data_IF_890536983793
#
_entry.id   IF_890536983793
#
_cell.length_a   1.000
_cell.length_b   1.000
_cell.length_c   1.000
_cell.angle_alpha   90.00
_cell.angle_beta   90.00
_cell.angle_gamma   90.00
#
_symmetry.space_group_name_H-M   'P 1'
#
loop_
_entity.id
_entity.type
_entity.pdbx_description
1 polymer ?
#
# COMPACT_ATOMS: atom_id res chain seq x y z
N UNK A 1 -22.74 -36.57 -21.73
CA UNK A 1 -21.95 -36.17 -22.63
C UNK A 1 -21.36 -34.47 -22.43
N UNK A 2 -20.04 -34.38 -23.51
CA UNK A 2 -19.37 -33.47 -23.39
C UNK A 2 -20.39 -32.21 -23.94
N UNK A 3 -20.20 -30.80 -23.73
CA UNK A 3 -20.89 -29.72 -23.90
C UNK A 3 -19.62 -28.76 -24.18
N UNK A 4 -19.00 -28.25 -25.91
CA UNK A 4 -18.66 -27.38 -26.56
C UNK A 4 -18.84 -25.89 -25.40
N UNK A 5 -18.01 -25.42 -24.70
CA UNK A 5 -18.06 -24.24 -24.17
C UNK A 5 -16.97 -22.80 -24.34
N UNK A 6 -17.42 -22.54 -25.61
CA UNK A 6 -16.57 -21.51 -25.77
C UNK A 6 -16.50 -21.75 -26.68
N UNK A 7 -15.13 -20.73 -28.09
CA UNK A 7 -14.44 -20.97 -29.22
C UNK A 7 -12.91 -20.02 -28.45
N UNK A 8 -11.84 -21.18 -29.14
CA UNK A 8 -10.71 -20.10 -28.67
C UNK A 8 -10.08 -19.68 -30.34
N UNK A 9 -9.23 -18.63 -30.35
CA UNK A 9 -9.22 -18.32 -32.02
C UNK A 9 -7.96 -18.15 -31.50
N UNK A 10 -6.99 -18.21 -32.58
CA UNK A 10 -5.37 -17.71 -33.33
C UNK A 10 -4.98 -16.52 -33.83
N UNK A 11 -4.82 -15.43 -33.74
CA UNK A 11 -4.45 -14.28 -34.22
C UNK A 11 -3.23 -13.79 -34.12
N UNK A 12 -2.47 -13.46 -35.98
CA UNK A 12 -1.71 -12.86 -36.23
C UNK A 12 -1.72 -11.47 -36.14
N UNK A 13 -2.53 -10.75 -36.07
CA UNK A 13 -2.84 -9.46 -36.52
C UNK A 13 -2.75 -8.95 -35.46
N UNK A 14 -2.34 -8.22 -34.69
CA UNK A 14 -1.93 -7.44 -33.07
C UNK A 14 -2.51 -6.03 -33.07
N UNK A 15 -3.06 -5.22 -34.07
CA UNK A 15 -3.72 -4.25 -34.19
C UNK A 15 -5.29 -3.96 -34.14
N UNK A 16 -5.85 -5.46 -33.83
CA UNK A 16 -7.29 -5.67 -33.44
C UNK A 16 -7.41 -5.95 -32.26
N UNK A 17 -6.50 -5.89 -31.07
CA UNK A 17 -6.73 -5.42 -29.90
C UNK A 17 -6.37 -4.67 -29.25
N UNK A 18 -7.37 -3.84 -28.13
CA UNK A 18 -7.23 -2.86 -27.43
C UNK A 18 -7.07 -2.98 -26.34
N UNK A 19 -5.90 -1.88 -25.19
CA UNK A 19 -5.64 -2.02 -23.99
C UNK A 19 -6.66 -1.28 -23.38
N UNK A 20 -7.56 -1.84 -22.15
CA UNK A 20 -8.54 -0.91 -21.29
C UNK A 20 -7.28 0.43 -20.43
N UNK A 21 -7.97 0.94 -20.40
CA UNK A 21 -7.30 1.91 -19.40
C UNK A 21 -7.94 1.31 -18.08
N UNK A 22 -7.19 1.44 -16.86
CA UNK A 22 -7.51 1.44 -15.66
C UNK A 22 -6.89 -0.35 -14.91
N UNK A 23 -6.15 -0.80 -16.29
CA UNK A 23 -6.03 -2.56 -16.02
C UNK A 23 -4.97 -2.14 -15.26
N UNK A 24 -3.90 -3.79 -15.30
CA UNK A 24 -3.08 -3.54 -14.41
C UNK A 24 -1.90 -2.83 -14.52
N UNK A 25 -0.84 -2.18 -13.70
CA UNK A 25 0.59 -1.39 -14.58
C UNK A 25 1.23 -3.40 -15.24
N UNK A 26 1.69 -2.48 -16.67
CA UNK A 26 2.50 -3.92 -17.32
C UNK A 26 3.85 -3.71 -17.05
N UNK A 27 4.00 -4.54 -16.40
CA UNK A 27 5.79 -4.81 -15.28
C UNK A 27 6.46 -5.86 -16.58
N UNK A 28 7.79 -5.84 -16.20
CA UNK A 28 8.65 -6.82 -17.06
C UNK A 28 8.64 -7.97 -16.30
N UNK A 29 7.85 -9.05 -17.08
CA UNK A 29 8.15 -10.55 -16.30
C UNK A 29 8.83 -11.73 -17.40
N UNK A 30 10.45 -11.56 -16.72
CA UNK A 30 11.12 -12.04 -17.70
C UNK A 30 11.01 -13.52 -17.11
N UNK A 31 10.32 -14.07 -16.73
CA UNK A 31 9.88 -15.96 -16.44
C UNK A 31 9.26 -16.19 -17.64
N UNK A 32 8.15 -14.79 -17.35
CA UNK A 32 6.89 -15.37 -18.70
C UNK A 32 7.48 -15.04 -19.94
N UNK A 33 8.00 -14.16 -20.01
CA UNK A 33 9.07 -13.77 -21.69
C UNK A 33 9.94 -15.02 -21.61
N UNK A 34 10.44 -15.56 -20.95
CA UNK A 34 11.41 -16.83 -21.58
C UNK A 34 10.55 -18.03 -22.09
N UNK A 35 9.39 -18.30 -20.72
CA UNK A 35 8.11 -19.50 -21.25
C UNK A 35 7.76 -19.22 -22.32
N UNK A 36 7.43 -17.96 -22.60
CA UNK A 36 6.37 -17.87 -23.90
C UNK A 36 7.79 -17.85 -25.49
N UNK A 37 8.74 -17.64 -25.18
CA UNK A 37 9.52 -17.85 -26.18
C UNK A 37 9.82 -19.37 -26.55
N UNK A 38 10.31 -20.08 -25.39
CA UNK A 38 10.75 -21.36 -25.44
C UNK A 38 9.10 -22.06 -25.93
N UNK A 39 8.54 -21.77 -25.07
CA UNK A 39 6.88 -22.76 -25.91
C UNK A 39 5.73 -22.14 -26.19
N UNK A 40 5.93 -20.83 -26.88
CA UNK A 40 4.63 -19.91 -26.97
C UNK A 40 3.92 -19.59 -25.83
N UNK A 41 2.45 -18.99 -26.12
CA UNK A 41 1.44 -18.77 -25.31
C UNK A 41 0.25 -19.80 -24.91
N UNK A 42 0.58 -20.89 -23.89
CA UNK A 42 -0.29 -21.48 -23.64
C UNK A 42 -1.43 -21.69 -23.26
N UNK A 43 -1.89 -20.03 -22.42
CA UNK A 43 -2.98 -20.13 -21.97
C UNK A 43 -3.26 -18.58 -22.89
N UNK A 44 -4.74 -18.77 -23.64
CA UNK A 44 -5.17 -17.33 -24.31
C UNK A 44 -5.76 -16.64 -23.32
N UNK A 45 -5.27 -15.36 -23.94
CA UNK A 45 -5.84 -14.12 -23.86
C UNK A 45 -7.56 -13.92 -23.81
N UNK A 46 -7.92 -13.27 -22.79
CA UNK A 46 -9.27 -13.11 -22.32
C UNK A 46 -9.77 -11.48 -23.72
N UNK A 47 -10.67 -11.51 -23.93
CA UNK A 47 -11.13 -10.02 -24.53
C UNK A 47 -12.31 -10.33 -24.67
N UNK A 48 -13.05 -8.81 -24.59
CA UNK A 48 -14.63 -7.98 -24.65
C UNK A 48 -14.60 -8.34 -26.30
N UNK A 49 -16.16 -8.50 -26.45
CA UNK A 49 -16.54 -8.66 -27.91
C UNK A 49 -16.31 -6.96 -28.77
N UNK A 50 -15.33 -6.21 -28.21
CA UNK A 50 -14.97 -5.08 -28.72
C UNK A 50 -13.68 -5.30 -29.06
N UNK A 51 -12.91 -6.88 -28.86
CA UNK A 51 -11.60 -7.01 -28.57
C UNK A 51 -10.40 -5.95 -27.80
N UNK A 52 -11.05 -5.91 -26.38
CA UNK A 52 -10.61 -4.72 -25.81
C UNK A 52 -9.91 -5.86 -24.44
N UNK A 53 -8.65 -5.74 -24.44
CA UNK A 53 -8.10 -7.25 -23.55
C UNK A 53 -8.53 -6.75 -21.88
N UNK A 54 -9.19 -8.00 -21.34
CA UNK A 54 -9.76 -7.89 -20.07
C UNK A 54 -8.52 -9.10 -19.22
N UNK A 55 -7.33 -10.17 -19.84
CA UNK A 55 -6.70 -10.66 -19.26
C UNK A 55 -5.58 -10.48 -20.23
N UNK A 56 -4.42 -11.26 -19.95
CA UNK A 56 -3.43 -11.46 -20.11
C UNK A 56 -2.76 -10.44 -21.16
N UNK A 57 -2.61 -9.35 -20.31
CA UNK A 57 -1.93 -7.93 -21.13
C UNK A 57 -0.85 -8.27 -21.31
N UNK A 58 0.56 -9.16 -20.42
CA UNK A 58 1.86 -9.32 -20.39
C UNK A 58 1.91 -10.36 -21.36
N UNK A 59 0.96 -11.87 -21.79
CA UNK A 59 1.51 -12.00 -22.97
C UNK A 59 1.23 -11.91 -24.34
N UNK A 60 0.14 -10.80 -24.75
CA UNK A 60 0.14 -9.61 -25.41
C UNK A 60 1.05 -8.85 -25.84
N UNK A 61 1.78 -8.33 -24.90
CA UNK A 61 2.87 -7.34 -25.14
C UNK A 61 4.12 -8.22 -25.42
N UNK A 62 3.71 -9.74 -24.82
CA UNK A 62 5.57 -10.37 -25.05
C UNK A 62 5.53 -10.93 -26.57
N UNK A 63 4.03 -11.30 -26.91
CA UNK A 63 3.90 -11.90 -28.07
C UNK A 63 3.62 -10.99 -29.41
N UNK A 64 3.24 -9.70 -29.08
CA UNK A 64 3.18 -8.30 -30.01
C UNK A 64 5.15 -8.09 -30.31
N UNK A 65 5.95 -8.03 -29.32
CA UNK A 65 7.03 -7.92 -29.09
C UNK A 65 7.88 -8.67 -30.20
N UNK A 66 7.65 -10.29 -30.03
CA UNK A 66 8.58 -11.17 -30.69
C UNK A 66 7.50 -11.88 -31.73
N UNK A 67 6.42 -10.97 -31.90
CA UNK A 67 5.78 -12.11 -33.41
C UNK A 67 4.85 -13.04 -33.16
N UNK A 68 4.68 -13.58 -31.65
CA UNK A 68 4.30 -14.89 -31.35
C UNK A 68 2.79 -15.03 -31.65
N UNK A 69 2.66 -15.75 -32.58
CA UNK A 69 0.55 -16.13 -32.72
C UNK A 69 -0.08 -16.19 -31.14
N UNK A 70 -1.60 -15.03 -31.07
CA UNK A 70 -1.78 -14.63 -29.88
C UNK A 70 -2.88 -15.56 -29.84
N UNK A 71 -2.85 -16.36 -29.43
CA UNK A 71 -4.06 -17.87 -28.93
C UNK A 71 -5.49 -16.55 -27.80
N UNK A 72 -6.72 -16.52 -27.89
CA UNK A 72 -7.78 -15.32 -27.56
C UNK A 72 -8.98 -16.17 -27.41
N UNK A 73 -9.93 -16.06 -26.90
CA UNK A 73 -11.47 -15.70 -26.65
C UNK A 73 -11.90 -15.37 -26.25
N UNK A 74 -13.31 -15.11 -26.58
CA UNK A 74 -14.50 -13.95 -26.63
C UNK A 74 -14.77 -14.12 -24.91
N UNK A 75 -14.83 -13.33 -23.79
CA UNK A 75 -15.57 -13.75 -22.16
C UNK A 75 -16.79 -12.96 -22.74
N UNK A 76 -17.42 -13.65 -22.38
CA UNK A 76 -18.81 -13.58 -21.54
C UNK A 76 -19.22 -12.43 -20.95
N UNK A 77 -18.36 -12.13 -19.53
CA UNK A 77 -18.02 -11.19 -19.18
C UNK A 77 -18.13 -9.89 -19.55
N UNK A 78 -19.03 -9.28 -18.99
CA UNK A 78 -18.86 -7.50 -19.66
C UNK A 78 -18.33 -6.53 -18.80
N UNK A 79 -18.45 -7.10 -17.37
CA UNK A 79 -17.57 -5.69 -16.33
C UNK A 79 -16.19 -6.44 -16.59
N UNK A 80 -15.21 -5.19 -16.26
CA UNK A 80 -13.98 -5.59 -15.87
C UNK A 80 -14.04 -6.30 -14.11
N UNK A 81 -14.96 -5.46 -13.48
CA UNK A 81 -14.93 -6.09 -11.86
C UNK A 81 -15.35 -7.83 -11.90
N UNK A 82 -15.99 -9.05 -12.83
CA UNK A 82 -16.45 -9.73 -13.09
C UNK A 82 -15.29 -10.58 -13.10
N UNK A 83 -14.42 -9.99 -14.13
CA UNK A 83 -12.68 -10.46 -14.41
C UNK A 83 -11.99 -10.13 -13.33
N UNK A 84 -11.70 -8.93 -12.83
CA UNK A 84 -11.06 -9.02 -11.21
C UNK A 84 -11.48 -10.43 -10.67
N UNK A 85 -12.11 -10.81 -10.08
CA UNK A 85 -13.26 -11.49 -9.34
C UNK A 85 -12.54 -13.00 -10.04
N UNK A 86 -12.75 -12.91 -11.22
CA UNK A 86 -11.85 -14.37 -11.96
C UNK A 86 -10.27 -14.89 -11.88
N UNK A 87 -9.93 -13.57 -11.75
CA UNK A 87 -8.30 -13.56 -12.03
C UNK A 87 -7.88 -13.39 -10.45
N UNK A 88 -8.13 -12.98 -10.01
CA UNK A 88 -8.15 -13.42 -8.15
C UNK A 88 -7.78 -14.70 -7.98
N UNK A 89 -8.60 -15.74 -8.35
CA UNK A 89 -7.96 -17.13 -8.07
C UNK A 89 -7.08 -17.67 -8.87
N UNK A 90 -6.22 -17.00 -9.80
CA UNK A 90 -4.89 -17.24 -10.90
C UNK A 90 -3.64 -16.64 -9.91
N UNK A 91 -4.21 -15.51 -10.04
CA UNK A 91 -3.10 -14.26 -10.06
C UNK A 91 -4.00 -13.19 -8.95
N UNK A 92 -3.27 -12.96 -8.28
CA UNK A 92 -4.07 -11.94 -6.95
C UNK A 92 -3.70 -10.70 -7.11
N UNK A 93 -4.65 -9.83 -7.62
CA UNK A 93 -4.52 -8.20 -7.76
C UNK A 93 -3.66 -7.64 -6.59
N UNK A 94 -2.72 -6.92 -6.67
CA UNK A 94 -1.49 -6.22 -5.49
C UNK A 94 -2.77 -4.67 -5.07
N UNK A 95 -2.22 -4.77 -3.89
CA UNK A 95 -2.77 -3.24 -4.05
C UNK A 95 -2.86 -2.28 -4.26
N UNK A 96 -1.50 -1.90 -4.97
CA UNK A 96 -0.83 -0.82 -6.40
C UNK A 96 -1.91 -1.28 -7.21
N UNK A 97 -2.45 -2.56 -7.57
CA UNK A 97 -3.09 -2.60 -8.98
C UNK A 97 -4.20 -1.97 -9.07
N UNK A 98 -5.30 -1.72 -7.61
CA UNK A 98 -5.99 -1.42 -7.93
C UNK A 98 -5.79 -0.04 -7.42
N UNK A 99 -4.97 0.31 -6.64
CA UNK A 99 -4.90 1.79 -6.93
C UNK A 99 -4.81 2.39 -7.98
N UNK A 100 -3.51 2.00 -9.13
CA UNK A 100 -3.66 2.33 -10.30
C UNK A 100 -4.99 2.06 -11.13
N UNK A 101 -5.66 1.16 -11.29
CA UNK A 101 -7.16 1.34 -12.02
C UNK A 101 -8.16 2.24 -11.17
N UNK A 102 -8.11 2.60 -9.87
CA UNK A 102 -9.23 3.65 -9.34
C UNK A 102 -8.40 5.11 -9.86
N UNK A 103 -7.25 5.05 -10.03
CA UNK A 103 -6.06 6.24 -10.50
C UNK A 103 -6.61 6.79 -11.99
N UNK A 104 -6.85 5.24 -12.63
CA UNK A 104 -6.99 5.56 -14.39
C UNK A 104 -8.63 5.85 -14.11
N UNK A 105 -9.57 5.95 -13.65
CA UNK A 105 -10.85 6.23 -13.81
C UNK A 105 -11.10 7.87 -13.03
N UNK A 106 -10.01 8.03 -12.62
CA UNK A 106 -10.00 9.82 -12.43
C UNK A 106 -10.26 10.12 -10.52
N UNK A 107 -10.45 8.88 -10.09
CA UNK A 107 -10.53 9.05 -8.55
C UNK A 107 -9.70 9.80 -7.70
N UNK A 108 -9.81 11.13 -7.23
CA UNK A 108 -8.75 12.35 -7.20
C UNK A 108 -8.12 11.64 -5.77
N UNK A 109 -8.61 10.92 -4.97
CA UNK A 109 -8.23 10.31 -3.60
C UNK A 109 -7.11 9.00 -4.25
N UNK A 110 -7.29 8.05 -5.03
CA UNK A 110 -6.23 7.55 -5.80
C UNK A 110 -5.37 7.86 -6.36
N UNK A 111 -5.81 9.44 -7.00
CA UNK A 111 -4.28 9.62 -7.58
C UNK A 111 -3.43 10.55 -6.72
N UNK A 112 -3.90 11.11 -5.54
CA UNK A 112 -2.56 11.02 -4.28
C UNK A 112 -2.23 10.25 -3.80
N UNK A 113 -3.07 8.77 -3.50
CA UNK A 113 -2.37 8.15 -3.12
C UNK A 113 -1.27 7.21 -3.66
N UNK A 114 -1.62 6.85 -5.21
CA UNK A 114 -0.69 6.88 -6.03
C UNK A 114 1.07 7.58 -5.59
N UNK A 115 0.67 9.12 -5.69
CA UNK A 115 1.73 9.63 -5.17
C UNK A 115 2.52 9.69 -4.11
N UNK A 116 1.68 9.58 -3.03
CA UNK A 116 2.55 9.17 -1.78
C UNK A 116 3.07 7.81 -1.68
N UNK A 117 2.50 6.42 -2.51
CA UNK A 117 3.37 5.50 -2.39
C UNK A 117 4.53 5.69 -3.39
N UNK A 118 4.81 6.27 -4.04
CA UNK A 118 5.89 6.63 -5.08
C UNK A 118 6.79 7.38 -4.32
N UNK A 119 6.21 8.14 -3.72
CA UNK A 119 7.32 9.61 -2.84
C UNK A 119 7.95 8.61 -1.82
N UNK A 120 7.30 8.35 -0.99
CA UNK A 120 7.46 7.45 0.54
C UNK A 120 7.31 5.69 0.44
N UNK A 121 8.15 5.07 -0.65
CA UNK A 121 8.32 4.16 -0.81
C UNK A 121 8.73 2.82 0.08
N UNK A 122 9.29 3.63 1.39
CA UNK A 122 10.14 3.11 2.61
C UNK A 122 8.57 3.15 3.56
N UNK A 123 7.69 3.69 3.17
CA UNK A 123 6.87 3.67 4.48
C UNK A 123 6.01 1.68 3.80
N UNK A 124 5.62 1.44 5.23
CA UNK A 124 5.00 0.26 4.27
C UNK A 124 3.73 0.75 3.84
N UNK A 125 2.99 -0.18 2.70
CA UNK A 125 1.80 0.14 2.10
C UNK A 125 0.60 0.10 3.62
N UNK A 126 0.72 -1.10 4.04
CA UNK A 126 -0.84 -1.26 4.77
C UNK A 126 -0.33 0.20 5.87
N UNK A 127 0.69 1.10 6.67
CA UNK A 127 0.54 2.18 7.70
C UNK A 127 0.21 3.12 7.00
N UNK A 128 0.86 3.37 5.57
CA UNK A 128 0.30 4.47 5.05
C UNK A 128 -1.12 4.97 4.83
N UNK A 129 -2.02 3.59 3.98
CA UNK A 129 -2.94 3.92 3.79
C UNK A 129 -4.26 3.53 4.81
N UNK A 130 -3.52 3.07 6.14
CA UNK A 130 -4.22 3.43 7.75
C UNK A 130 -3.94 4.72 8.03
N UNK A 131 -2.72 5.16 8.08
CA UNK A 131 -2.96 6.59 8.79
C UNK A 131 -3.57 7.58 7.66
N UNK A 132 -3.59 7.58 6.32
CA UNK A 132 -4.14 8.29 5.62
C UNK A 132 -6.05 8.21 5.90
N UNK A 133 -6.20 7.45 6.15
CA UNK A 133 -8.00 6.81 6.61
C UNK A 133 -7.98 8.02 7.81
N UNK A 134 -6.91 8.04 8.86
CA UNK A 134 -6.95 8.45 10.04
C UNK A 134 -7.03 7.33 11.08
N UNK A 135 -6.45 6.13 10.80
CA UNK A 135 -6.49 4.98 11.71
C UNK A 135 -5.06 4.90 12.74
N UNK A 136 -5.15 4.95 13.78
CA UNK A 136 -3.81 5.20 14.61
C UNK A 136 -3.15 3.55 14.42
N UNK A 137 -3.42 2.41 13.71
CA UNK A 137 -2.90 1.58 14.14
C UNK A 137 -3.27 0.84 13.08
N UNK A 138 -2.27 -0.22 12.23
CA UNK A 138 -3.08 -0.99 10.94
C UNK A 138 -4.56 -1.52 10.90
N UNK A 139 -4.89 -0.79 10.29
CA UNK A 139 -6.43 -1.32 9.45
C UNK A 139 -6.52 -2.31 8.87
N UNK A 140 -7.19 -3.84 8.78
CA UNK A 140 -7.68 -4.44 7.46
C UNK A 140 -8.40 -3.79 6.63
N UNK A 141 -9.62 -3.19 7.22
CA UNK A 141 -10.53 -2.48 6.15
C UNK A 141 -9.56 -1.54 6.14
N UNK A 142 -8.84 -1.09 6.09
CA UNK A 142 -8.17 -0.01 5.00
C UNK A 142 -7.84 -0.33 3.71
N UNK A 143 -7.69 -1.64 3.69
CA UNK A 143 -6.87 -1.94 2.65
C UNK A 143 -7.77 -2.85 1.87
N UNK A 144 -9.04 -3.13 2.53
CA UNK A 144 -10.34 -3.88 1.92
C UNK A 144 -11.06 -2.54 1.24
N UNK A 145 -11.32 -1.33 1.89
CA UNK A 145 -11.60 -0.16 1.03
C UNK A 145 -11.00 0.23 0.01
N UNK A 146 -9.81 -0.12 -0.45
CA UNK A 146 -8.85 0.30 -1.02
C UNK A 146 -9.27 -0.74 -2.42
N UNK A 147 -9.68 -1.69 -2.39
CA UNK A 147 -10.01 -2.95 -3.46
C UNK A 147 -11.38 -2.75 -3.60
N UNK A 148 -12.39 -2.05 -2.70
CA UNK A 148 -13.53 -1.51 -3.19
C UNK A 148 -13.57 -0.63 -3.67
N UNK A 149 -12.45 0.37 -4.05
CA UNK A 149 -12.76 2.13 -4.78
C UNK A 149 -13.84 2.54 -3.95
N UNK A 150 -13.33 2.01 -2.27
CA UNK A 150 -14.49 3.18 -1.09
C UNK A 150 -12.52 4.33 -0.56
N UNK A 151 -11.80 3.76 -0.59
CA UNK A 151 -10.50 4.72 0.04
C UNK A 151 -10.60 6.25 -0.30
N UNK A 152 -11.01 7.00 0.99
CA UNK A 152 -10.42 8.29 0.67
C UNK A 152 -10.04 8.83 2.10
N UNK A 153 -9.25 9.76 1.52
CA UNK A 153 -8.35 10.88 2.71
C UNK A 153 -9.08 11.09 4.13
N UNK A 154 -8.74 10.85 5.12
CA UNK A 154 -8.89 11.80 5.91
C UNK A 154 -8.25 13.04 6.45
N UNK A 155 -7.17 12.77 6.50
CA UNK A 155 -5.85 13.82 6.89
C UNK A 155 -4.85 14.02 5.62
N UNK A 156 -5.36 14.35 4.40
CA UNK A 156 -4.50 14.15 3.57
C UNK A 156 -3.07 15.48 4.23
N UNK A 157 -3.66 16.04 4.23
CA UNK A 157 -2.29 18.06 4.48
C UNK A 157 -1.74 17.33 5.65
N UNK A 158 -1.92 17.05 7.07
CA UNK A 158 -1.97 16.40 8.38
C UNK A 158 -0.56 15.38 8.29
N UNK A 159 -1.11 14.22 7.13
CA UNK A 159 -0.24 13.28 6.90
C UNK A 159 0.94 13.68 6.01
N UNK A 160 0.81 14.29 4.88
CA UNK A 160 1.62 15.10 4.02
C UNK A 160 2.80 15.66 4.84
N UNK A 161 2.84 16.58 5.95
CA UNK A 161 3.15 16.52 6.60
C UNK A 161 4.20 15.89 7.57
N UNK A 162 3.19 15.05 8.31
CA UNK A 162 3.69 13.75 9.33
C UNK A 162 4.72 13.16 8.17
N UNK A 163 4.66 12.78 6.63
CA UNK A 163 5.83 11.87 6.12
C UNK A 163 7.26 12.89 6.05
N UNK A 164 6.45 14.08 5.83
CA UNK A 164 7.72 15.04 5.59
C UNK A 164 8.74 15.08 6.89
N UNK A 165 8.37 14.91 8.34
CA UNK A 165 8.74 15.46 8.93
C UNK A 165 9.16 13.76 9.72
N UNK A 166 8.50 12.91 8.90
CA UNK A 166 9.17 11.32 9.02
C UNK A 166 10.55 11.35 8.36
N UNK A 167 10.68 11.59 7.04
CA UNK A 167 11.78 11.48 6.31
C UNK A 167 13.14 12.46 6.94
N UNK A 168 12.63 13.56 7.93
CA UNK A 168 13.89 14.17 8.76
C UNK A 168 14.04 13.03 9.71
N UNK A 169 13.48 12.79 10.51
CA UNK A 169 13.88 11.83 11.14
C UNK A 169 14.37 10.49 11.10
N UNK A 170 13.96 9.89 10.18
CA UNK A 170 15.30 9.23 9.39
C UNK A 170 16.19 9.38 9.03
N UNK A 171 16.62 10.50 8.39
CA UNK A 171 17.67 11.31 7.63
C UNK A 171 18.85 11.99 8.93
N UNK A 172 17.86 12.04 10.20
CA UNK A 172 18.96 12.77 11.57
C UNK A 172 18.94 11.83 12.26
N UNK A 173 18.07 10.80 12.57
CA UNK A 173 18.68 9.61 13.56
C UNK A 173 19.29 8.05 12.62
N UNK A 174 18.95 8.32 11.32
CA UNK A 174 19.24 6.58 10.76
C UNK A 174 19.26 5.68 11.03
N UNK A 175 17.54 5.77 11.30
CA UNK A 175 16.88 4.61 11.93
C UNK A 175 16.59 3.94 10.74
N UNK A 176 16.23 2.49 10.66
CA UNK A 176 15.88 2.81 9.04
C UNK A 176 14.74 2.13 9.21
N UNK A 177 13.82 2.60 8.38
CA UNK A 177 12.20 2.58 8.04
C UNK A 177 11.75 1.09 7.50
N UNK A 178 11.98 0.22 9.06
CA UNK A 178 11.32 -1.23 9.09
C UNK A 178 9.86 -1.04 9.33
N UNK A 179 9.12 -2.16 8.71
CA UNK A 179 7.66 -2.19 9.44
C UNK A 179 7.16 -1.98 10.53
N UNK A 180 6.50 -0.91 11.38
CA UNK A 180 5.82 -0.94 11.97
C UNK A 180 6.91 0.76 12.72
N UNK A 181 7.65 0.99 12.33
CA UNK A 181 8.44 2.41 12.57
C UNK A 181 7.71 3.19 11.91
N UNK A 182 7.13 3.29 10.81
CA UNK A 182 6.37 4.70 11.01
C UNK A 182 5.14 4.64 11.28
N UNK A 183 4.17 3.65 11.56
CA UNK A 183 3.36 3.55 12.81
C UNK A 183 3.35 4.03 13.68
N UNK A 184 4.31 3.66 14.47
CA UNK A 184 5.00 4.34 16.13
C UNK A 184 5.38 5.81 15.97
N UNK A 185 6.10 6.33 14.92
CA UNK A 185 6.15 7.67 14.52
C UNK A 185 4.98 8.38 14.37
N UNK A 186 4.11 7.91 13.42
CA UNK A 186 2.70 8.57 13.52
C UNK A 186 1.98 8.80 14.67
N UNK A 187 1.96 7.56 15.88
CA UNK A 187 1.82 7.50 17.07
C UNK A 187 2.45 8.66 17.95
N UNK A 188 3.32 9.13 17.83
CA UNK A 188 4.32 10.41 18.27
C UNK A 188 3.73 11.25 17.88
N UNK A 189 3.75 11.93 16.41
CA UNK A 189 3.20 12.56 15.98
C UNK A 189 2.30 13.76 16.42
N UNK A 190 0.97 12.63 15.94
CA UNK A 190 0.02 13.15 16.59
C UNK A 190 -0.25 13.64 18.19
N UNK A 191 0.81 13.29 19.14
CA UNK A 191 0.57 14.00 20.07
C UNK A 191 0.39 15.26 20.33
N UNK A 192 -0.34 16.31 20.78
CA UNK A 192 -0.12 17.57 20.73
C UNK A 192 0.94 18.31 21.64
N UNK A 193 1.36 17.22 22.21
CA UNK A 193 2.67 17.67 23.07
C UNK A 193 4.08 17.95 22.11
N UNK A 194 3.87 16.78 21.28
CA UNK A 194 5.15 16.39 20.20
C UNK A 194 5.95 17.15 19.71
N UNK A 195 7.56 17.33 19.88
CA UNK A 195 8.37 18.12 19.51
C UNK A 195 9.28 17.45 18.60
N UNK A 196 9.31 17.13 17.43
CA UNK A 196 10.59 16.58 16.09
C UNK A 196 12.34 16.79 16.97
N UNK A 197 12.47 17.80 17.02
CA UNK A 197 13.66 18.27 17.32
C UNK A 197 13.76 17.54 18.55
N UNK A 198 13.19 17.76 19.76
CA UNK A 198 13.55 17.08 20.87
C UNK A 198 13.54 15.64 20.67
N UNK A 199 12.60 14.70 20.08
CA UNK A 199 12.56 13.63 19.82
C UNK A 199 13.70 13.09 19.12
N UNK A 200 14.07 13.75 18.27
CA UNK A 200 15.63 13.32 17.30
C UNK A 200 16.99 13.11 18.43
N UNK A 201 16.49 14.71 19.00
CA UNK A 201 18.18 14.56 20.31
C UNK A 201 18.01 13.46 20.95
N UNK A 202 16.53 12.61 21.54
CA UNK A 202 16.64 11.94 22.05
C UNK A 202 16.70 10.61 21.90
N UNK A 203 16.32 10.44 20.68
CA UNK A 203 16.11 9.13 20.24
C UNK A 203 18.39 8.68 19.98
N UNK A 204 18.57 9.77 19.72
CA UNK A 204 20.41 9.71 19.66
C UNK A 204 20.83 8.80 20.52
N UNK A 205 20.17 10.04 21.67
CA UNK A 205 20.82 10.14 23.32
C UNK A 205 20.71 8.50 23.69
N UNK A 206 19.54 7.93 23.38
CA UNK A 206 19.37 6.64 23.95
C UNK A 206 19.57 5.14 22.94
N UNK A 207 20.52 5.89 22.06
CA UNK A 207 20.91 4.97 20.88
C UNK A 207 19.58 3.77 20.42
N UNK A 208 18.50 4.38 20.52
CA UNK A 208 16.62 3.78 20.21
C UNK A 208 17.56 2.94 18.42
N UNK A 209 18.03 3.79 17.70
CA UNK A 209 18.55 3.03 16.94
C UNK A 209 18.88 1.27 16.22
N UNK A 210 20.05 1.55 17.33
CA UNK A 210 20.15 -0.03 17.60
C UNK A 210 19.36 -1.18 18.69
N UNK A 211 18.44 -0.46 19.12
CA UNK A 211 17.43 -1.26 20.11
C UNK A 211 16.19 -2.04 18.95
N UNK A 212 15.47 -0.80 18.13
CA UNK A 212 14.80 -1.68 17.59
C UNK A 212 15.08 -2.39 16.30
N UNK A 213 16.46 -2.90 15.87
CA UNK A 213 17.00 -3.66 14.70
C UNK A 213 16.09 -4.78 15.65
N UNK A 214 15.63 -5.33 13.80
CA UNK A 214 14.64 -6.70 14.04
C UNK A 214 13.49 -6.64 14.35
N UNK A 215 13.09 -5.78 15.47
CA UNK A 215 11.37 -5.70 15.83
C UNK A 215 10.65 -4.95 14.54
N UNK A 216 9.68 -5.53 14.65
CA UNK A 216 8.48 -5.05 13.59
C UNK A 216 6.98 -5.31 14.03
N UNK A 217 6.68 -5.33 15.80
CA UNK A 217 5.79 -4.71 16.54
C UNK A 217 5.36 -3.14 16.66
N UNK A 218 4.70 -2.73 16.33
CA UNK A 218 5.10 -1.03 16.37
C UNK A 218 4.55 -0.75 17.64
N UNK A 219 4.13 -1.59 18.00
CA UNK A 219 3.63 -1.58 19.95
C UNK A 219 4.94 -1.22 20.90
N UNK A 220 6.20 -2.34 20.62
CA UNK A 220 7.43 -2.75 21.26
C UNK A 220 8.08 -0.80 20.83
N UNK A 221 8.52 -0.84 19.28
CA UNK A 221 8.84 0.53 18.94
C UNK A 221 8.57 1.83 19.13
N UNK A 222 7.08 1.80 19.44
CA UNK A 222 6.39 2.71 20.28
C UNK A 222 6.72 3.17 21.77
N UNK A 223 6.91 1.73 22.39
CA UNK A 223 7.89 1.82 23.91
C UNK A 223 9.33 2.55 23.80
N UNK A 224 9.48 2.09 22.47
CA UNK A 224 10.98 2.66 22.74
C UNK A 224 11.28 4.01 22.38
N UNK A 225 10.22 4.35 21.55
CA UNK A 225 10.36 5.90 20.96
C UNK A 225 9.48 6.62 22.74
N UNK A 226 8.85 6.25 22.98
CA UNK A 226 7.90 7.12 24.68
C UNK A 226 9.17 7.19 25.18
N UNK A 227 9.54 6.24 25.59
CA UNK A 227 10.80 6.06 27.03
C UNK A 227 12.16 6.94 26.44
N UNK A 228 12.37 7.19 24.73
CA UNK A 228 13.55 7.65 24.56
C UNK A 228 13.07 9.40 24.65
N UNK A 229 11.48 9.92 24.20
CA UNK A 229 11.23 11.21 24.60
C UNK A 229 11.50 11.89 25.65
N UNK A 230 10.62 10.40 26.59
CA UNK A 230 10.82 10.96 28.06
C UNK A 230 12.29 11.51 28.91
N UNK A 231 13.17 10.79 28.05
CA UNK A 231 14.41 10.59 28.86
C UNK A 231 14.62 11.87 29.61
N UNK A 232 14.91 12.02 30.60
CA UNK A 232 15.23 13.00 31.93
C UNK A 232 14.32 14.29 31.33
N UNK A 233 12.56 13.80 31.71
CA UNK A 233 11.68 15.04 31.33
C UNK A 233 11.46 14.51 32.82
N UNK A 234 10.86 15.42 33.50
CA UNK A 234 9.98 15.19 34.58
C UNK A 234 8.62 14.93 34.53
N UNK A 235 8.29 14.03 35.04
CA UNK A 235 6.32 13.01 35.00
C UNK A 235 5.76 14.62 34.99
N UNK A 236 4.84 14.54 34.65
CA UNK A 236 3.75 15.89 34.29
C UNK A 236 4.44 17.44 33.98
N UNK A 237 5.48 17.28 33.50
CA UNK A 237 5.99 18.44 32.84
C UNK A 237 5.49 18.62 31.75
N UNK A 238 5.39 19.98 31.44
CA UNK A 238 4.97 20.58 30.06
C UNK A 238 5.35 19.45 29.19
N UNK A 239 6.23 19.15 28.79
CA UNK A 239 6.83 18.27 27.60
C UNK A 239 6.89 16.45 27.90
N UNK A 240 6.36 16.03 29.20
CA UNK A 240 6.03 15.03 29.21
C UNK A 240 5.08 13.96 28.33
N UNK A 241 5.22 13.24 28.06
CA UNK A 241 4.41 12.23 27.42
C UNK A 241 3.66 11.44 28.03
N UNK A 242 2.62 11.40 29.07
CA UNK A 242 1.45 10.81 29.98
C UNK A 242 1.69 9.16 28.75
N UNK A 243 2.23 8.05 29.67
CA UNK A 243 1.61 6.77 29.42
C UNK A 243 1.83 6.07 30.26
N UNK A 244 0.87 5.07 29.85
CA UNK A 244 0.45 3.61 30.86
C UNK A 244 1.26 2.20 30.31
N UNK A 245 2.02 1.65 31.12
CA UNK A 245 2.38 -0.08 30.50
C UNK A 245 1.56 -0.97 31.19
N UNK A 246 1.10 -1.41 29.72
CA UNK A 246 0.30 -2.48 29.61
C UNK A 246 0.81 -4.02 30.34
N UNK A 247 -0.10 -4.65 30.34
CA UNK A 247 0.68 -6.39 31.25
C UNK A 247 1.60 -6.79 30.20
N UNK A 248 1.14 -6.81 29.08
CA UNK A 248 2.37 -7.12 27.44
C UNK A 248 3.13 -6.52 27.42
N UNK A 249 4.06 -5.34 28.15
CA UNK A 249 4.97 -4.68 28.17
C UNK A 249 4.59 -3.53 26.44
N UNK A 250 3.89 -3.02 26.22
CA UNK A 250 2.86 -2.32 25.54
C UNK A 250 3.18 -1.17 26.36
N UNK A 251 2.91 0.15 25.74
CA UNK A 251 2.24 1.22 25.72
C UNK A 251 1.04 2.06 25.52
N UNK A 252 0.40 2.71 26.46
CA UNK A 252 -0.77 3.17 25.93
C UNK A 252 -0.67 4.80 26.34
N UNK A 253 -0.16 6.04 25.31
CA UNK A 253 -0.42 6.71 25.55
C UNK A 253 -1.90 7.55 25.94
N UNK A 254 -1.22 8.35 27.14
CA UNK A 254 -2.87 9.00 27.72
C UNK A 254 -2.54 10.73 27.67
N UNK A 255 -2.11 11.17 27.13
CA UNK A 255 -1.39 12.52 26.43
C UNK A 255 -2.61 12.86 25.54
N UNK A 256 -2.90 13.78 24.99
CA UNK A 256 -3.82 14.33 24.15
C UNK A 256 -3.27 14.13 22.89
N UNK A 257 -4.44 13.72 21.81
CA UNK A 257 -3.62 14.15 20.52
C UNK A 257 -4.42 14.87 19.78
N UNK A 258 -3.92 15.36 18.76
CA UNK A 258 -4.45 16.15 17.36
C UNK A 258 -5.91 15.11 16.92
N UNK A 259 -6.99 15.22 17.10
CA UNK A 259 -8.26 14.76 16.80
C UNK A 259 -8.20 15.08 15.16
N UNK A 260 -8.07 15.87 14.53
CA UNK A 260 -8.53 16.31 12.88
C UNK A 260 -7.76 15.20 12.33
N UNK A 261 -6.32 14.50 12.99
CA UNK A 261 -5.62 13.61 12.33
C UNK A 261 -5.81 12.68 12.26
N UNK A 262 -7.06 12.09 13.14
CA UNK A 262 -7.50 10.41 13.29
C UNK A 262 -8.48 10.13 13.26
N UNK A 263 -9.55 9.51 12.74
CA UNK A 263 -10.66 8.98 13.18
C UNK A 263 -10.62 8.55 14.53
N UNK A 264 -11.80 9.12 14.97
CA UNK A 264 -12.56 8.59 16.15
C UNK A 264 -13.13 7.71 15.99
N UNK A 265 -12.79 5.74 15.94
CA UNK A 265 -13.56 4.73 16.05
C UNK A 265 -14.00 4.63 17.61
N UNK A 266 -14.92 4.84 17.34
CA UNK A 266 -15.70 3.98 18.67
C UNK A 266 -14.97 2.65 18.93
N UNK A 267 -14.45 2.16 20.04
CA UNK A 267 -14.08 1.09 20.16
C UNK A 267 -14.81 -0.07 19.57
N UNK A 268 -14.24 -0.71 18.83
CA UNK A 268 -14.49 -2.41 18.97
C UNK A 268 -13.78 -2.96 19.55
#
# INVERSE_FOLDING_TARGET
>A
MNKVYGEIYLASEYDQFKLIKGNRKISCNAKLEKSIKEKGILRPIAVTSNMEIIDGQHRYMIAQKYNIPLPYYMSSSKNIDDIIDLNNASHKWTIEDYVHKYKEDGLVDYIRLEQLIKQYNYVSLGDLCSAAEGYLNNSHKSLNNIKEGKFKFYNYIELTNCLGEFEEFIYQTQVRSTAGVFNAFFNMYIIKKFALENFVKRINMKDVKRKIIGIRDSRKILKEFVEAYNYNLTEGSKNYIEYKLNKDRSVTILSERNFQSIQLDSQS
#
